data_IF_014543982890
#
_entry.id   IF_014543982890
#
_cell.length_a   1.000
_cell.length_b   1.000
_cell.length_c   1.000
_cell.angle_alpha   90.00
_cell.angle_beta   90.00
_cell.angle_gamma   90.00
#
_symmetry.space_group_name_H-M   'P 1'
#
loop_
_entity.id
_entity.type
_entity.pdbx_description
1 polymer ?
#
# COMPACT_ATOMS: atom_id res chain seq x y z
N UNK A 1 4.64 -38.07 -67.32
CA UNK A 1 3.42 -37.52 -66.38
C UNK A 1 4.17 -37.13 -65.27
N UNK A 2 4.95 -37.20 -64.27
CA UNK A 2 6.02 -36.90 -62.96
C UNK A 2 5.69 -35.66 -62.71
N UNK A 3 5.84 -34.54 -63.34
CA UNK A 3 6.12 -33.34 -63.33
C UNK A 3 5.45 -32.32 -62.32
N UNK A 4 3.88 -32.45 -62.79
CA UNK A 4 2.63 -31.78 -62.41
C UNK A 4 2.45 -32.34 -60.90
N UNK A 5 2.68 -33.67 -60.68
CA UNK A 5 2.13 -33.92 -59.24
C UNK A 5 3.49 -33.65 -58.38
N UNK A 6 4.71 -33.28 -58.30
CA UNK A 6 5.80 -32.87 -57.66
C UNK A 6 5.52 -31.43 -57.42
N UNK A 7 4.82 -30.35 -58.53
CA UNK A 7 4.18 -29.45 -57.91
C UNK A 7 3.64 -28.93 -57.34
N UNK A 8 2.13 -29.82 -57.11
CA UNK A 8 1.47 -29.92 -56.51
C UNK A 8 1.82 -30.69 -54.95
N UNK A 9 2.44 -30.93 -54.52
CA UNK A 9 3.03 -31.82 -53.28
C UNK A 9 3.76 -30.36 -52.74
N UNK A 10 5.02 -29.62 -53.68
CA UNK A 10 5.71 -28.64 -53.11
C UNK A 10 4.70 -27.73 -52.80
N UNK A 11 3.73 -27.27 -53.64
CA UNK A 11 2.74 -26.19 -53.45
C UNK A 11 1.95 -26.48 -52.16
N UNK A 12 1.59 -27.51 -51.65
CA UNK A 12 0.78 -27.89 -50.46
C UNK A 12 1.72 -27.88 -49.19
N UNK A 13 2.92 -28.25 -49.03
CA UNK A 13 4.09 -27.71 -48.41
C UNK A 13 4.47 -26.67 -47.82
N UNK A 14 4.44 -25.69 -48.92
CA UNK A 14 4.71 -24.82 -48.66
C UNK A 14 3.38 -24.09 -48.13
N UNK A 15 2.17 -24.15 -48.47
CA UNK A 15 1.00 -23.65 -47.80
C UNK A 15 0.97 -23.83 -46.46
N UNK A 16 1.39 -25.21 -46.11
CA UNK A 16 1.08 -25.76 -44.57
C UNK A 16 2.26 -25.27 -44.05
N UNK A 17 3.19 -24.89 -44.22
CA UNK A 17 4.57 -23.75 -43.86
C UNK A 17 3.98 -22.14 -43.58
N UNK A 18 3.71 -22.19 -44.26
CA UNK A 18 3.02 -20.90 -44.02
C UNK A 18 2.26 -20.62 -43.13
N UNK A 19 1.26 -21.56 -43.13
CA UNK A 19 0.08 -21.51 -41.88
C UNK A 19 0.17 -21.78 -40.96
N UNK A 20 1.50 -22.84 -40.32
CA UNK A 20 2.01 -22.72 -39.30
C UNK A 20 2.85 -21.67 -39.00
N UNK A 21 3.52 -20.71 -39.81
CA UNK A 21 4.29 -19.89 -39.14
C UNK A 21 3.12 -18.47 -38.65
N UNK A 22 2.23 -18.57 -39.83
CA UNK A 22 0.88 -17.86 -39.28
C UNK A 22 0.03 -17.98 -38.10
N UNK A 23 -0.64 -18.92 -37.69
CA UNK A 23 -0.52 -19.14 -36.25
C UNK A 23 0.66 -18.95 -34.96
N UNK A 24 1.83 -19.11 -35.23
CA UNK A 24 2.78 -19.35 -34.44
C UNK A 24 2.99 -17.66 -34.16
N UNK A 25 3.37 -16.74 -35.03
CA UNK A 25 2.64 -15.29 -35.16
C UNK A 25 1.86 -14.67 -34.18
N UNK A 26 0.56 -15.29 -34.55
CA UNK A 26 -0.77 -14.86 -33.74
C UNK A 26 -1.15 -15.04 -32.40
N UNK A 27 0.06 -16.47 -31.81
CA UNK A 27 -0.06 -17.35 -31.09
C UNK A 27 0.88 -16.42 -29.74
N UNK A 28 1.69 -15.61 -30.46
CA UNK A 28 3.34 -14.83 -29.91
C UNK A 28 2.55 -13.76 -29.51
N UNK A 29 1.93 -13.00 -30.55
CA UNK A 29 0.89 -11.70 -30.07
C UNK A 29 -0.18 -11.59 -29.06
N UNK A 30 -0.61 -12.43 -29.11
CA UNK A 30 -1.74 -12.88 -27.88
C UNK A 30 -1.34 -13.17 -26.48
N UNK A 31 0.16 -13.91 -26.45
CA UNK A 31 0.90 -13.99 -25.15
C UNK A 31 1.50 -12.66 -24.54
N UNK A 32 1.78 -12.16 -25.48
CA UNK A 32 2.78 -10.92 -25.59
C UNK A 32 1.37 -9.49 -24.87
N UNK A 33 0.77 -9.72 -25.49
CA UNK A 33 -0.65 -8.79 -25.28
C UNK A 33 -0.93 -8.90 -23.67
N UNK A 34 -1.43 -10.21 -23.42
CA UNK A 34 -1.82 -10.45 -21.72
C UNK A 34 -0.58 -10.20 -21.10
N UNK A 35 0.38 -10.71 -21.24
CA UNK A 35 2.04 -10.23 -20.78
C UNK A 35 1.93 -8.55 -20.13
N UNK A 36 1.91 -7.74 -21.10
CA UNK A 36 1.69 -5.97 -20.99
C UNK A 36 0.46 -5.67 -20.51
N UNK A 37 -0.80 -5.96 -20.97
CA UNK A 37 -1.73 -6.11 -19.87
C UNK A 37 -1.79 -6.17 -18.03
N UNK A 38 -1.24 -7.56 -18.04
CA UNK A 38 -1.39 -7.87 -16.77
C UNK A 38 -0.25 -7.04 -16.09
N UNK A 39 0.97 -6.56 -16.63
CA UNK A 39 2.21 -5.74 -15.88
C UNK A 39 1.36 -4.91 -15.90
N UNK A 40 0.60 -3.89 -16.76
CA UNK A 40 -0.25 -2.63 -16.65
C UNK A 40 -1.15 -2.52 -15.89
N UNK A 41 -1.52 -3.82 -15.38
CA UNK A 41 -3.12 -3.53 -14.29
C UNK A 41 -2.14 -4.00 -12.99
N UNK A 42 -0.94 -4.58 -12.51
CA UNK A 42 -0.46 -4.83 -11.48
C UNK A 42 0.52 -3.24 -11.34
N UNK A 43 1.08 -2.66 -12.14
CA UNK A 43 1.49 -1.56 -12.00
C UNK A 43 0.46 -0.39 -11.36
N UNK A 44 -0.38 -0.35 -11.86
CA UNK A 44 -2.08 0.42 -11.32
C UNK A 44 -2.20 -0.28 -9.77
N UNK A 45 -2.06 -1.45 -9.54
CA UNK A 45 -2.76 -1.89 -8.42
C UNK A 45 -1.47 -0.69 -7.20
N UNK A 46 -0.22 -1.73 -7.76
CA UNK A 46 1.09 -1.20 -6.92
C UNK A 46 0.69 0.20 -6.38
N UNK A 47 0.84 1.79 -8.14
CA UNK A 47 0.09 2.82 -7.45
C UNK A 47 -0.73 3.39 -6.38
N UNK A 48 -1.59 2.07 -6.34
CA UNK A 48 -3.05 3.19 -5.65
C UNK A 48 -2.63 1.92 -4.26
N UNK A 49 -1.81 1.20 -4.16
CA UNK A 49 -1.37 0.67 -2.97
C UNK A 49 -0.35 1.85 -2.09
N UNK A 50 0.55 2.26 -2.86
CA UNK A 50 1.39 3.21 -2.66
C UNK A 50 1.11 4.59 -2.27
N UNK A 51 -0.11 4.76 -2.89
CA UNK A 51 -1.09 6.03 -2.67
C UNK A 51 -1.69 5.76 -1.19
N UNK A 52 -2.28 4.79 -0.70
CA UNK A 52 -3.17 4.26 0.22
C UNK A 52 -1.66 4.04 1.40
N UNK A 53 -1.07 3.59 0.89
CA UNK A 53 0.21 3.98 2.57
C UNK A 53 0.60 5.18 1.98
N UNK A 54 0.64 6.22 1.70
CA UNK A 54 1.03 7.02 1.72
C UNK A 54 -0.24 7.84 2.50
N UNK A 55 -1.69 8.26 2.06
CA UNK A 55 -2.38 8.82 2.69
C UNK A 55 -2.42 8.27 4.27
N UNK A 56 -2.16 6.77 4.73
CA UNK A 56 -2.23 6.11 6.06
C UNK A 56 -1.13 6.85 6.98
N UNK A 57 -0.16 7.01 6.24
CA UNK A 57 0.64 7.93 6.61
C UNK A 57 0.73 9.10 7.58
N UNK A 58 0.38 9.80 6.30
CA UNK A 58 -0.06 11.62 6.56
C UNK A 58 -1.14 11.89 7.91
N UNK A 59 -2.06 11.01 7.45
CA UNK A 59 -3.32 10.81 8.57
C UNK A 59 -2.71 10.06 10.01
N UNK A 60 -1.92 9.42 10.07
CA UNK A 60 -1.36 8.87 11.08
C UNK A 60 -0.01 10.29 12.09
N UNK A 61 0.73 10.67 10.93
CA UNK A 61 1.47 11.70 10.91
C UNK A 61 0.73 13.38 11.67
N UNK A 62 -0.82 13.52 11.39
CA UNK A 62 -1.53 14.75 11.72
C UNK A 62 -2.19 14.35 12.58
N UNK A 63 -2.18 13.20 13.56
CA UNK A 63 -2.80 12.85 14.94
C UNK A 63 -2.27 14.11 16.08
N UNK A 64 -3.02 14.67 16.60
CA UNK A 64 -2.10 15.20 17.85
C UNK A 64 -1.31 14.94 19.09
N UNK A 65 -0.49 15.16 19.45
CA UNK A 65 0.38 14.56 20.18
C UNK A 65 -0.15 13.92 21.39
N UNK A 66 -1.18 14.54 21.78
CA UNK A 66 -2.23 13.82 22.99
C UNK A 66 -3.38 12.95 23.15
N UNK A 67 -3.16 12.29 21.45
CA UNK A 67 -4.25 11.51 21.29
C UNK A 67 -3.57 9.89 21.65
N UNK A 68 -2.92 9.77 22.11
CA UNK A 68 -1.90 8.56 22.62
C UNK A 68 -1.43 9.06 23.62
N UNK A 69 -1.78 8.31 25.03
CA UNK A 69 -1.11 8.86 26.22
C UNK A 69 0.54 8.14 26.47
N UNK A 70 1.20 8.81 26.62
CA UNK A 70 2.45 8.99 26.40
C UNK A 70 3.24 7.29 27.66
N UNK A 71 2.32 7.43 28.66
CA UNK A 71 2.87 6.60 29.39
C UNK A 71 1.99 5.43 30.07
N UNK A 72 1.17 5.10 28.76
CA UNK A 72 0.41 3.97 28.87
C UNK A 72 1.30 2.58 28.37
N UNK A 73 1.12 1.81 28.74
CA UNK A 73 2.06 0.58 28.78
C UNK A 73 1.03 -0.64 28.24
N UNK A 74 -0.23 -0.48 28.55
CA UNK A 74 -1.20 -1.95 27.92
C UNK A 74 -2.50 -0.99 27.82
N UNK A 75 -3.38 -1.80 27.14
CA UNK A 75 -4.71 -1.33 27.00
C UNK A 75 -5.08 0.02 27.01
N UNK A 76 -4.13 0.85 25.55
CA UNK A 76 -4.45 2.27 25.65
C UNK A 76 -5.33 2.16 24.66
N UNK A 77 -6.00 3.53 25.18
CA UNK A 77 -6.44 4.00 24.62
C UNK A 77 -5.68 4.47 22.93
N UNK A 78 -6.39 3.81 21.24
CA UNK A 78 -5.72 4.34 19.95
C UNK A 78 -7.09 4.93 19.74
N UNK A 79 -6.17 6.19 18.94
CA UNK A 79 -7.08 6.71 18.10
C UNK A 79 -8.02 6.05 17.04
N UNK A 80 -9.45 6.12 16.39
CA UNK A 80 -10.07 5.47 15.54
C UNK A 80 -9.05 5.30 14.43
N UNK A 81 -9.47 4.16 13.85
CA UNK A 81 -8.19 3.75 12.98
C UNK A 81 -7.23 3.17 12.81
N UNK A 82 -6.48 3.28 14.10
CA UNK A 82 -5.29 2.00 14.44
C UNK A 82 -5.97 1.31 15.40
N UNK A 83 -5.72 0.18 15.00
CA UNK A 83 -5.69 -1.64 15.71
C UNK A 83 -4.90 -1.71 16.71
N UNK A 84 -5.77 -2.27 17.69
CA UNK A 84 -4.48 -2.55 18.32
C UNK A 84 -3.51 -4.03 17.70
N UNK A 85 -2.71 -4.57 18.19
CA UNK A 85 -1.82 -5.34 18.24
C UNK A 85 -2.15 -7.02 18.01
N UNK A 86 -2.67 -7.44 16.93
CA UNK A 86 -2.82 -8.84 16.86
C UNK A 86 -4.41 -8.99 16.23
N UNK A 87 -5.29 -7.67 16.23
CA UNK A 87 -6.59 -7.34 16.14
C UNK A 87 -6.75 -7.61 14.33
N UNK A 88 -5.77 -7.82 13.63
CA UNK A 88 -5.78 -8.13 12.54
C UNK A 88 -4.96 -9.56 11.89
N UNK A 89 -5.50 -10.08 10.85
CA UNK A 89 -5.38 -11.37 10.52
C UNK A 89 -3.39 -10.88 10.27
N UNK A 90 -2.86 -12.24 10.23
CA UNK A 90 -1.49 -12.15 9.97
C UNK A 90 -1.33 -12.11 8.53
N UNK A 91 -2.01 -12.40 7.79
CA UNK A 91 -1.88 -12.48 6.24
C UNK A 91 -3.06 -11.50 5.45
N UNK A 92 -3.19 -10.36 5.97
CA UNK A 92 -4.65 -9.70 5.58
C UNK A 92 -4.20 -9.51 3.61
N UNK A 93 -2.83 -9.63 3.37
CA UNK A 93 -3.03 -9.47 1.83
C UNK A 93 -3.64 -10.44 1.08
N UNK A 94 -4.42 -11.69 1.72
CA UNK A 94 -4.84 -12.72 0.99
C UNK A 94 -6.44 -12.54 1.06
N UNK A 95 -7.14 -11.50 1.86
CA UNK A 95 -8.20 -11.12 2.34
C UNK A 95 -8.94 -10.12 1.03
N UNK A 96 -9.70 -10.66 1.01
CA UNK A 96 -10.95 -10.18 -0.72
C UNK A 96 -11.73 -8.62 -0.42
N UNK A 97 -11.68 -8.11 -1.06
CA UNK A 97 -11.83 -6.90 -1.56
C UNK A 97 -13.20 -6.07 -0.29
N UNK A 98 -14.17 -7.19 0.25
CA UNK A 98 -15.30 -6.80 1.04
C UNK A 98 -14.66 -6.96 2.43
N UNK A 99 -13.57 -7.74 3.00
CA UNK A 99 -13.12 -7.38 4.29
C UNK A 99 -12.36 -6.34 4.20
N UNK A 100 -11.35 -5.96 2.76
CA UNK A 100 -10.95 -4.07 2.84
C UNK A 100 -11.85 -3.41 2.95
N UNK A 101 -13.21 -3.53 2.12
CA UNK A 101 -14.37 -2.38 2.54
C UNK A 101 -14.65 -2.62 3.81
N UNK A 102 -14.49 -3.17 4.88
CA UNK A 102 -14.84 -3.73 6.48
C UNK A 102 -14.48 -3.12 7.24
N UNK A 103 -12.86 -3.51 7.14
CA UNK A 103 -11.86 -3.18 8.41
C UNK A 103 -11.18 -2.02 7.97
N UNK A 104 -10.81 -1.54 5.95
CA UNK A 104 -9.75 -0.65 5.34
C UNK A 104 -10.79 0.53 5.68
N UNK A 105 -9.80 1.80 5.55
CA UNK A 105 -10.24 3.33 4.83
C UNK A 105 -10.09 3.18 3.95
N UNK A 106 -10.57 3.84 2.77
CA UNK A 106 -10.73 4.38 1.45
C UNK A 106 -9.23 5.64 1.55
N UNK A 107 -8.45 5.58 0.40
CA UNK A 107 -7.35 6.09 0.95
C UNK A 107 -8.08 8.33 0.13
N UNK A 108 -7.75 9.37 0.94
CA UNK A 108 -8.66 10.10 1.26
C UNK A 108 -9.58 10.19 2.68
N UNK A 109 -10.11 8.64 3.12
CA UNK A 109 -11.08 8.77 4.26
C UNK A 109 -10.30 9.38 5.82
N UNK A 110 -10.85 10.45 6.16
CA UNK A 110 -10.35 10.28 7.67
C UNK A 110 -11.62 9.62 8.91
N UNK A 111 -10.79 8.81 9.31
CA UNK A 111 -11.91 7.96 10.32
C UNK A 111 -12.72 8.79 10.87
N UNK A 112 -11.68 9.82 12.03
CA UNK A 112 -12.51 10.44 12.81
C UNK A 112 -13.09 11.65 12.89
N UNK A 113 -12.68 12.50 11.45
CA UNK A 113 -13.74 13.58 11.04
C UNK A 113 -15.07 13.01 10.60
N UNK A 114 -14.70 11.78 9.85
CA UNK A 114 -15.95 10.85 9.07
C UNK A 114 -15.85 11.53 7.29
N UNK A 115 -14.88 12.61 7.01
CA UNK A 115 -14.55 12.91 5.32
C UNK A 115 -13.89 12.64 4.84
N UNK A 116 -14.30 12.52 3.40
CA UNK A 116 -13.67 12.06 2.40
C UNK A 116 -12.84 13.44 1.90
N UNK A 117 -11.25 13.13 1.65
CA UNK A 117 -10.81 14.34 0.89
C UNK A 117 -11.34 14.69 -0.79
N UNK A 118 -11.39 15.58 -1.07
CA UNK A 118 -12.07 16.39 -2.35
C UNK A 118 -11.00 16.22 -3.24
N UNK A 119 -10.30 14.67 -3.93
CA UNK A 119 -9.42 14.59 -4.83
C UNK A 119 -9.52 13.56 -5.65
N UNK A 120 -10.21 14.52 -7.05
CA UNK A 120 -10.46 13.51 -7.92
C UNK A 120 -9.87 12.73 -8.91
N UNK A 121 -8.55 12.99 -8.68
CA UNK A 121 -7.64 11.14 -8.74
C UNK A 121 -7.64 10.23 -7.74
N UNK A 122 -8.51 10.05 -6.69
CA UNK A 122 -8.73 9.01 -5.94
C UNK A 122 -10.28 8.43 -5.82
N UNK A 123 -9.97 7.60 -7.11
CA UNK A 123 -10.84 6.44 -6.68
C UNK A 123 -11.02 5.61 -5.68
N UNK A 124 -11.62 6.18 -4.42
CA UNK A 124 -11.92 5.70 -3.44
C UNK A 124 -11.51 4.44 -2.86
N UNK A 125 -12.24 3.36 -3.89
CA UNK A 125 -12.90 1.92 -3.83
C UNK A 125 -11.48 1.01 -4.46
N UNK A 126 -10.41 1.72 -4.88
CA UNK A 126 -9.42 1.41 -5.59
C UNK A 126 -8.13 1.29 -4.64
N UNK A 127 -8.30 2.05 -3.59
CA UNK A 127 -7.00 2.32 -2.59
C UNK A 127 -7.80 2.54 -1.20
N UNK A 128 -7.01 1.40 -0.56
CA UNK A 128 -7.62 0.91 0.88
C UNK A 128 -6.19 0.79 1.97
N UNK A 129 -6.02 1.63 2.86
CA UNK A 129 -5.10 1.23 3.93
C UNK A 129 -5.93 1.13 5.52
N UNK A 130 -4.98 0.18 6.05
CA UNK A 130 -4.93 -0.23 7.66
C UNK A 130 -3.91 0.09 8.49
N UNK A 131 -4.09 0.55 9.39
CA UNK A 131 -2.84 0.80 10.88
C UNK A 131 -3.07 0.48 11.79
N UNK A 132 -1.84 -0.19 12.97
CA UNK A 132 -2.01 -1.30 13.60
C UNK A 132 -0.65 -0.72 14.25
N UNK A 133 -0.60 -0.45 15.45
CA UNK A 133 -0.20 -0.46 16.50
C UNK A 133 0.73 -1.73 16.90
N UNK A 134 1.95 -2.15 16.92
CA UNK A 134 2.66 -3.42 16.67
C UNK A 134 3.56 -3.28 17.91
N UNK A 135 3.79 -2.09 18.27
CA UNK A 135 4.98 -1.70 19.39
C UNK A 135 4.59 0.25 19.77
N UNK A 136 4.65 0.08 21.45
CA UNK A 136 4.73 1.14 22.07
C UNK A 136 6.19 1.82 22.72
N UNK A 137 6.89 2.30 22.54
CA UNK A 137 7.75 2.40 23.82
C UNK A 137 8.06 3.90 24.39
N UNK A 138 8.23 3.67 25.72
CA UNK A 138 8.59 4.43 26.45
C UNK A 138 9.60 4.81 27.04
N UNK A 139 10.70 6.26 26.79
CA UNK A 139 11.70 6.74 27.67
C UNK A 139 11.46 7.44 28.59
N UNK A 140 11.94 6.52 29.87
CA UNK A 140 11.73 7.27 31.43
C UNK A 140 13.17 8.12 31.13
N UNK A 141 12.87 9.34 31.40
CA UNK A 141 14.09 10.40 31.42
C UNK A 141 14.71 10.40 32.93
N UNK A 142 15.89 9.99 32.97
CA UNK A 142 17.17 10.14 34.14
C UNK A 142 17.55 11.30 34.61
N UNK A 143 16.37 12.22 34.35
CA UNK A 143 16.61 13.73 34.53
C UNK A 143 15.78 14.80 34.75
N UNK A 144 14.85 14.69 35.85
CA UNK A 144 14.36 15.40 36.76
C UNK A 144 12.47 16.13 35.85
N UNK A 145 13.28 16.42 34.26
CA UNK A 145 12.05 17.33 33.74
C UNK A 145 10.96 15.89 33.43
N UNK A 146 9.46 15.96 33.68
CA UNK A 146 8.75 15.13 32.95
C UNK A 146 8.01 15.14 31.69
N UNK A 147 8.99 15.27 30.68
CA UNK A 147 8.45 14.97 29.31
C UNK A 147 8.63 13.68 28.45
N UNK A 148 8.18 12.72 29.16
CA UNK A 148 8.10 11.45 28.49
C UNK A 148 8.26 11.49 26.87
N UNK A 149 9.05 10.62 26.28
CA UNK A 149 9.44 10.86 25.03
C UNK A 149 8.98 9.25 24.61
N UNK A 150 7.69 9.49 24.45
CA UNK A 150 7.09 7.88 23.94
C UNK A 150 7.45 8.02 21.94
N UNK A 151 6.85 6.67 21.43
CA UNK A 151 7.31 6.14 20.08
C UNK A 151 6.40 5.34 19.96
N UNK A 152 5.36 5.33 18.87
CA UNK A 152 4.68 3.86 18.22
C UNK A 152 4.84 3.80 17.38
N UNK A 153 5.23 2.27 17.01
CA UNK A 153 5.61 1.63 15.93
C UNK A 153 4.63 0.54 15.71
N UNK A 154 4.17 1.51 13.94
CA UNK A 154 2.60 1.31 13.89
C UNK A 154 3.22 0.31 11.63
N UNK A 155 2.62 -0.77 11.89
CA UNK A 155 2.74 -1.38 10.94
C UNK A 155 1.20 -0.94 10.01
N UNK A 156 1.60 -0.44 8.35
CA UNK A 156 0.88 0.39 7.54
C UNK A 156 0.61 -0.55 6.45
N UNK A 157 -0.49 -0.70 6.57
CA UNK A 157 -1.17 -1.85 4.96
C UNK A 157 -2.08 -1.08 4.36
N UNK A 158 -1.06 -0.75 2.52
CA UNK A 158 -2.28 -0.24 1.38
C UNK A 158 -2.17 -1.22 0.72
N UNK A 159 -3.65 -1.55 0.50
CA UNK A 159 -3.89 -1.88 -0.44
C UNK A 159 -4.74 -1.09 -1.51
N UNK A 160 -4.02 -1.67 -3.11
CA UNK A 160 -4.30 -1.14 -4.32
C UNK A 160 -4.91 -1.96 -5.53
N UNK A 161 -5.57 -2.01 -6.33
CA UNK A 161 -6.54 -2.27 -7.13
C UNK A 161 -6.14 -1.78 -8.78
N UNK A 162 -5.93 -2.95 -9.51
CA UNK A 162 -6.17 -2.10 -10.89
C UNK A 162 -6.88 -1.79 -11.26
N UNK A 163 -7.47 -1.62 -12.83
CA UNK A 163 -9.06 -1.81 -13.67
C UNK A 163 -9.82 -2.87 -13.28
N UNK A 164 -8.65 -3.86 -13.23
CA UNK A 164 -9.29 -5.26 -13.06
C UNK A 164 -9.29 -5.46 -11.75
N UNK A 165 -10.75 -5.99 -11.36
CA UNK A 165 -10.43 -6.43 -9.80
C UNK A 165 -9.90 -7.61 -9.65
N UNK A 166 -9.46 -8.50 -9.92
CA UNK A 166 -8.44 -9.47 -9.70
C UNK A 166 -6.86 -9.22 -9.58
N UNK A 167 -6.36 -7.48 -10.05
CA UNK A 167 -5.59 -7.33 -10.13
C UNK A 167 -5.04 -6.85 -8.72
N UNK A 168 -4.42 -6.92 -7.82
CA UNK A 168 -4.45 -6.74 -6.55
C UNK A 168 -3.07 -6.22 -6.01
N UNK A 169 -2.29 -5.50 -5.38
CA UNK A 169 -1.34 -4.98 -4.45
C UNK A 169 -1.19 -4.94 -3.47
N UNK A 170 -0.57 -5.21 -2.59
CA UNK A 170 -0.73 -5.08 -0.93
C UNK A 170 0.92 -4.92 -0.46
N UNK A 171 1.09 -3.30 -0.04
CA UNK A 171 2.14 -3.24 0.32
C UNK A 171 2.11 -2.94 2.14
N UNK A 172 3.24 -3.10 2.79
CA UNK A 172 3.55 -2.81 4.24
C UNK A 172 4.50 -2.07 4.24
N UNK A 173 4.30 -1.32 5.26
CA UNK A 173 5.36 -0.06 5.87
C UNK A 173 5.70 -0.38 7.51
N UNK A 174 6.64 -0.18 8.34
CA UNK A 174 6.79 -0.25 9.69
C UNK A 174 7.27 1.24 9.46
N UNK A 175 6.30 2.07 10.17
CA UNK A 175 6.26 3.50 10.56
C UNK A 175 6.36 3.57 12.10
N UNK A 176 7.89 4.49 12.35
CA UNK A 176 7.74 5.17 13.69
C UNK A 176 7.45 6.68 13.74
N UNK A 177 6.32 6.65 14.74
CA UNK A 177 5.93 7.91 15.65
C UNK A 177 6.32 8.39 16.68
N UNK A 178 7.00 9.23 16.85
CA UNK A 178 7.41 10.19 18.20
C UNK A 178 5.40 10.66 18.74
N UNK A 179 5.23 10.55 20.23
CA UNK A 179 4.45 10.69 20.91
C UNK A 179 4.85 11.15 22.02
N UNK A 180 4.18 12.70 22.58
CA UNK A 180 4.27 13.70 23.74
C UNK A 180 5.81 14.27 23.01
N UNK A 181 5.78 15.30 23.63
CA UNK A 181 6.25 17.09 23.20
C UNK A 181 5.71 17.70 22.65
N UNK A 182 6.17 19.26 22.65
CA UNK A 182 5.75 19.83 21.65
C UNK A 182 6.10 20.12 20.14
N UNK A 183 5.25 19.64 19.18
CA UNK A 183 5.82 19.70 17.85
C UNK A 183 5.03 19.95 17.08
N UNK A 184 5.09 20.48 15.64
CA UNK A 184 4.35 20.54 14.28
C UNK A 184 3.78 18.96 13.78
N UNK A 185 2.08 18.70 13.94
CA UNK A 185 1.75 17.86 12.80
C UNK A 185 2.06 17.84 11.63
N UNK A 186 1.77 16.49 10.98
CA UNK A 186 1.70 16.87 9.92
C UNK A 186 0.44 17.26 9.07
N UNK A 187 0.24 17.19 7.68
CA UNK A 187 -0.88 17.55 7.30
C UNK A 187 -1.65 16.75 7.11
N UNK A 188 -3.17 16.74 7.05
CA UNK A 188 -3.68 15.31 6.21
C UNK A 188 -5.17 16.44 5.53
N UNK A 189 -5.37 15.93 4.17
CA UNK A 189 -4.25 14.98 3.32
C UNK A 189 -2.95 15.16 3.07
N UNK A 190 -2.02 14.43 2.55
CA UNK A 190 -0.96 15.19 1.99
C UNK A 190 -0.57 16.02 1.51
N UNK A 191 0.01 17.19 1.71
CA UNK A 191 0.39 18.13 0.94
C UNK A 191 1.91 18.08 1.00
N UNK A 192 2.50 17.34 1.23
CA UNK A 192 4.39 17.23 1.42
C UNK A 192 4.26 15.66 1.64
N UNK A 193 5.70 15.39 1.64
CA UNK A 193 6.53 14.12 1.72
C UNK A 193 6.52 13.65 3.37
N UNK A 194 5.91 12.62 3.76
CA UNK A 194 6.05 12.61 5.13
C UNK A 194 7.31 12.50 5.72
N UNK A 195 8.18 12.83 5.52
CA UNK A 195 9.71 12.44 5.70
C UNK A 195 9.79 14.79 6.64
N UNK A 196 9.25 15.44 6.16
CA UNK A 196 9.01 16.09 6.60
C UNK A 196 9.00 16.54 7.97
N UNK A 197 7.77 16.13 8.40
CA UNK A 197 6.98 15.76 9.75
C UNK A 197 8.18 15.43 10.69
N UNK A 198 9.41 14.48 9.83
CA UNK A 198 10.68 13.89 10.96
C UNK A 198 11.58 14.82 11.18
N UNK A 199 11.89 15.95 10.01
CA UNK A 199 13.30 16.54 10.38
C UNK A 199 12.95 17.62 11.76
N UNK A 200 11.59 17.34 12.64
CA UNK A 200 11.63 18.42 13.94
C UNK A 200 11.93 17.83 14.61
N UNK A 201 12.30 16.28 14.61
CA UNK A 201 12.79 14.99 15.86
C UNK A 201 14.38 15.23 15.62
N UNK A 202 15.29 15.12 17.01
CA UNK A 202 16.25 14.35 17.14
C UNK A 202 16.89 13.27 16.55
N UNK A 203 18.18 12.70 16.10
CA UNK A 203 18.42 12.05 15.36
C UNK A 203 18.66 10.50 15.68
N UNK A 204 18.10 10.56 17.05
CA UNK A 204 18.25 9.18 18.19
C UNK A 204 16.72 8.81 18.34
N UNK A 205 16.12 9.99 18.06
CA UNK A 205 14.20 9.74 18.10
C UNK A 205 13.97 8.92 16.74
N UNK A 206 13.35 7.69 16.98
CA UNK A 206 12.64 6.76 15.98
C UNK A 206 11.58 7.83 15.25
N UNK A 207 11.49 8.52 13.63
CA UNK A 207 10.88 8.78 13.66
C UNK A 207 10.35 8.15 11.81
N UNK A 208 9.64 8.02 11.31
CA UNK A 208 9.43 7.52 9.63
C UNK A 208 9.51 5.98 8.77
N UNK A 209 9.33 6.00 7.94
CA UNK A 209 9.39 4.57 7.56
C UNK A 209 10.73 4.40 7.69
N UNK A 210 10.62 3.31 8.63
CA UNK A 210 11.71 1.78 8.92
C UNK A 210 12.31 0.96 7.75
N UNK A 211 10.84 0.45 7.23
CA UNK A 211 11.18 -0.47 6.69
C UNK A 211 9.77 -0.43 5.75
N UNK A 212 9.71 -1.20 4.63
CA UNK A 212 8.77 -1.48 3.88
C UNK A 212 9.13 -2.92 2.48
N UNK A 213 7.82 -3.23 2.41
CA UNK A 213 7.74 -4.62 1.62
C UNK A 213 6.74 -4.60 0.97
N UNK A 214 6.76 -5.00 -0.60
CA UNK A 214 5.29 -5.52 -1.13
C UNK A 214 5.11 -6.60 -0.56
N UNK A 215 3.82 -7.10 -0.45
CA UNK A 215 2.96 -8.18 0.60
C UNK A 215 2.43 -9.29 -0.72
N UNK A 216 2.67 -10.44 -1.25
CA UNK A 216 2.41 -11.41 -2.23
C UNK A 216 0.78 -11.64 -2.14
#
# INVERSE_FOLDING_TARGET
MNQRGIALLVGVVLLAAVSLLAVLVASGTLLQRNMATNFREHALALENATIASAFASAWLLSRSPGERDPDCLSECLLPMGIYGAGELPHSPEFEGAGWWDTYGYSAGYDPEAAIQADDPDLDGRSAHWLIEEIHHYTAAEASGENVSTATGYYRILGRGQGKNTSSVAVIESILARPWGGEFEIGSYPPDGPAHSFCQQFEPEQSCGVLSWRQRR
#
